data_IF_521194922688
#
_entry.id   IF_521194922688
#
_cell.length_a   1.000
_cell.length_b   1.000
_cell.length_c   1.000
_cell.angle_alpha   90.00
_cell.angle_beta   90.00
_cell.angle_gamma   90.00
#
_symmetry.space_group_name_H-M   'P 1'
#
loop_
_entity.id
_entity.type
_entity.pdbx_description
1 polymer ?
#
# COMPACT_ATOMS: atom_id res chain seq x y z
N UNK A 1 0.23 -12.24 -0.79
CA UNK A 1 -0.07 -11.90 -2.31
C UNK A 1 0.79 -11.07 -2.28
N UNK A 2 1.27 -11.27 -3.84
CA UNK A 2 2.55 -10.27 -4.05
C UNK A 2 1.53 -8.60 -5.04
N UNK A 3 1.84 -7.71 -4.29
CA UNK A 3 1.42 -6.62 -5.77
C UNK A 3 2.71 -6.05 -6.15
N UNK A 4 2.40 -5.13 -7.26
CA UNK A 4 3.40 -5.15 -8.19
C UNK A 4 3.08 -3.53 -8.66
N UNK A 5 3.84 -2.64 -8.95
CA UNK A 5 3.87 -1.49 -9.92
C UNK A 5 2.67 -1.74 -11.43
N UNK A 6 1.70 -1.29 -11.28
CA UNK A 6 1.06 -1.73 -12.73
C UNK A 6 -0.20 -2.31 -12.08
N UNK A 7 -0.66 -2.60 -11.03
CA UNK A 7 -1.64 -3.13 -10.68
C UNK A 7 -2.50 -2.67 -10.27
N UNK A 8 -4.31 -2.89 -10.50
CA UNK A 8 -5.02 -1.90 -9.89
C UNK A 8 -5.53 -2.38 -8.89
N UNK A 9 -5.67 -1.87 -7.76
CA UNK A 9 -6.23 -2.14 -6.52
C UNK A 9 -7.19 -0.93 -5.53
N UNK A 10 -7.76 -1.61 -4.73
CA UNK A 10 -8.20 -0.46 -4.01
C UNK A 10 -7.88 -0.76 -2.80
N UNK A 11 -8.44 0.56 -1.81
CA UNK A 11 -8.64 0.34 -0.14
C UNK A 11 -9.14 -0.35 0.20
N UNK A 12 -9.50 -1.39 0.94
CA UNK A 12 -10.89 -2.15 1.50
C UNK A 12 -11.49 -1.46 2.25
N UNK A 13 -11.32 -0.16 2.77
CA UNK A 13 -12.01 1.03 3.20
C UNK A 13 -12.76 1.87 2.64
N UNK A 14 -12.01 2.03 1.01
CA UNK A 14 -12.49 2.81 0.36
C UNK A 14 -12.52 2.10 -1.43
N UNK A 15 -13.48 1.43 -1.50
CA UNK A 15 -13.90 0.56 -2.20
C UNK A 15 -14.15 1.53 -3.49
N UNK A 16 -14.52 2.30 -3.21
CA UNK A 16 -15.22 3.43 -4.76
C UNK A 16 -13.77 4.23 -5.06
N UNK A 17 -12.77 4.28 -4.66
CA UNK A 17 -11.53 4.98 -5.31
C UNK A 17 -10.71 3.66 -5.58
N UNK A 18 -10.43 3.08 -6.66
CA UNK A 18 -9.39 2.26 -7.13
C UNK A 18 -8.79 3.04 -7.85
N UNK A 19 -7.60 2.74 -7.75
CA UNK A 19 -6.02 3.02 -8.33
C UNK A 19 -5.16 2.40 -8.73
N UNK A 20 -4.18 2.82 -9.36
CA UNK A 20 -3.08 2.19 -9.66
C UNK A 20 -1.52 2.11 -9.02
N UNK A 21 -0.90 0.84 -8.15
CA UNK A 21 0.02 1.18 -7.83
C UNK A 21 1.18 1.89 -8.57
N UNK A 22 1.77 2.89 -8.21
CA UNK A 22 3.34 3.10 -9.04
C UNK A 22 4.27 2.70 -8.38
N UNK A 23 4.01 2.60 -7.22
CA UNK A 23 5.73 2.01 -6.59
C UNK A 23 5.49 1.41 -5.18
N UNK A 24 6.48 0.66 -4.54
CA UNK A 24 6.24 -0.08 -3.65
C UNK A 24 7.46 0.02 -3.27
N UNK A 25 7.41 0.96 -1.82
CA UNK A 25 8.90 0.72 -0.67
C UNK A 25 8.48 0.43 0.67
N UNK A 26 9.50 -0.15 1.11
CA UNK A 26 9.64 -0.33 2.69
C UNK A 26 9.75 0.53 3.64
N UNK A 27 8.40 0.69 4.85
CA UNK A 27 8.85 1.05 5.93
C UNK A 27 9.47 0.81 7.14
N UNK A 28 10.39 0.96 7.71
CA UNK A 28 10.98 0.43 9.04
C UNK A 28 10.67 1.34 9.98
N UNK A 29 10.19 0.91 11.11
CA UNK A 29 10.19 1.67 12.70
C UNK A 29 11.07 1.29 13.06
N UNK A 30 11.85 1.65 13.60
CA UNK A 30 13.40 1.49 13.93
C UNK A 30 13.32 2.01 15.57
N UNK A 31 12.37 3.28 15.63
CA UNK A 31 12.54 3.28 17.17
C UNK A 31 11.31 2.70 18.17
N UNK A 32 10.53 1.67 17.72
CA UNK A 32 9.42 1.08 18.32
C UNK A 32 9.77 -0.63 18.48
N UNK A 33 11.22 -0.67 18.30
CA UNK A 33 11.60 -1.60 18.20
C UNK A 33 11.59 -2.43 20.34
N UNK A 34 10.35 -2.46 20.45
CA UNK A 34 10.82 -3.14 21.71
C UNK A 34 10.10 -4.09 21.86
N UNK A 35 11.05 -5.40 22.61
CA UNK A 35 10.55 -7.08 22.68
C UNK A 35 11.49 -7.32 21.28
N UNK A 36 12.20 -6.18 20.74
CA UNK A 36 12.95 -7.23 19.47
C UNK A 36 12.84 -7.67 18.73
N UNK A 37 11.27 -7.27 17.99
CA UNK A 37 11.01 -7.79 16.66
C UNK A 37 10.58 -6.51 15.61
N UNK A 38 11.37 -6.06 14.88
CA UNK A 38 10.87 -5.37 13.19
C UNK A 38 10.11 -5.74 12.71
N UNK A 39 8.99 -5.19 12.25
CA UNK A 39 8.20 -5.48 11.47
C UNK A 39 8.55 -4.66 9.75
N UNK A 40 8.32 -5.54 9.12
CA UNK A 40 8.70 -4.38 7.98
C UNK A 40 7.37 -4.47 6.68
N UNK A 41 6.93 -3.10 7.11
CA UNK A 41 5.37 -3.07 5.91
C UNK A 41 6.00 -2.17 4.65
N UNK A 42 5.58 -2.89 3.83
CA UNK A 42 5.15 -2.77 2.71
C UNK A 42 4.14 -1.23 2.60
N UNK A 43 4.63 -0.09 1.82
CA UNK A 43 3.85 0.88 1.70
C UNK A 43 3.32 1.10 0.22
N UNK A 44 2.56 1.16 -0.20
CA UNK A 44 2.35 0.98 -2.23
C UNK A 44 1.86 2.52 -1.88
N UNK A 45 2.30 2.99 -3.47
CA UNK A 45 1.80 4.55 -3.32
C UNK A 45 0.85 4.53 -5.01
N UNK A 46 -0.71 4.82 -4.49
CA UNK A 46 -1.49 4.94 -5.69
C UNK A 46 -1.68 5.62 -6.16
N UNK A 47 -2.19 5.55 -7.27
CA UNK A 47 -2.46 6.55 -8.56
C UNK A 47 -3.87 6.81 -8.30
N UNK A 48 -5.07 7.28 -7.92
CA UNK A 48 -6.18 7.37 -8.21
C UNK A 48 -7.07 7.91 -9.36
N UNK A 49 -8.13 7.76 -9.88
CA UNK A 49 -8.46 8.07 -11.14
C UNK A 49 -8.57 9.40 -11.58
N UNK A 50 -8.92 9.74 -10.56
CA UNK A 50 -8.52 11.56 -10.70
C UNK A 50 -7.50 11.92 -10.26
N UNK A 51 -6.51 11.06 -10.49
CA UNK A 51 -4.74 11.60 -10.43
C UNK A 51 -4.54 12.27 -9.24
N UNK A 52 -5.12 12.18 -8.07
CA UNK A 52 -4.79 11.85 -6.97
C UNK A 52 -3.90 10.70 -6.20
N UNK A 53 -2.70 11.13 -5.36
CA UNK A 53 -1.56 9.93 -4.76
C UNK A 53 -2.25 9.65 -3.61
N UNK A 54 -2.26 8.61 -3.15
CA UNK A 54 -2.52 8.09 -1.94
C UNK A 54 -1.04 6.96 -1.24
N UNK A 55 -1.10 7.22 -0.08
CA UNK A 55 -0.08 5.88 0.37
C UNK A 55 -0.76 5.06 1.31
N UNK A 56 -0.85 3.57 0.97
CA UNK A 56 -1.50 2.67 2.13
C UNK A 56 -0.17 1.78 1.86
N UNK A 57 -0.47 1.07 3.34
CA UNK A 57 -0.04 -0.52 3.83
C UNK A 57 -0.67 -1.71 2.30
N UNK A 58 0.00 -2.30 1.70
CA UNK A 58 -0.18 -3.28 0.84
C UNK A 58 -1.25 -4.07 1.82
N UNK A 59 -1.39 -4.56 3.07
CA UNK A 59 -2.03 -4.99 3.25
C UNK A 59 -3.22 -4.82 3.79
N UNK A 60 -3.15 -3.20 3.53
CA UNK A 60 -5.23 -3.17 3.57
C UNK A 60 -5.67 -3.04 2.12
N UNK A 61 -4.59 -3.58 1.01
CA UNK A 61 -5.04 -2.96 -0.48
C UNK A 61 -5.27 -4.68 -0.77
N UNK A 62 -6.72 -4.30 -1.46
CA UNK A 62 -6.91 -5.37 -2.26
C UNK A 62 -6.74 -5.26 -3.99
N UNK A 63 -6.78 -6.49 -5.01
CA UNK A 63 -6.98 -6.52 -6.07
C UNK A 63 -7.78 -6.51 -6.92
N UNK A 64 -8.07 -5.24 -7.41
CA UNK A 64 -9.93 -4.84 -8.08
C UNK A 64 -9.51 -5.66 -9.42
N UNK A 65 -10.34 -7.02 -9.43
CA UNK A 65 -10.61 -7.71 -11.04
C UNK A 65 -11.60 -7.15 -11.56
#
# INVERSE_FOLDING_TARGET
MNFKPGMRVYHFRQMHRPGIILEISSSKHKQWMIGGTSQEKLVATVKHDDDTLSNFFTADLRIED
#
